data_IF_794390027257
#
_entry.id   IF_794390027257
#
_cell.length_a   1.000
_cell.length_b   1.000
_cell.length_c   1.000
_cell.angle_alpha   90.00
_cell.angle_beta   90.00
_cell.angle_gamma   90.00
#
_symmetry.space_group_name_H-M   'P 1'
#
loop_
_entity.id
_entity.type
_entity.pdbx_description
1 polymer ?
#
# COMPACT_ATOMS: atom_id res chain seq x y z
N UNK A 1 -1.05 32.01 -42.68
CA UNK A 1 -0.01 33.37 -42.67
C UNK A 1 1.06 32.88 -41.77
N UNK A 2 2.20 32.61 -42.35
CA UNK A 2 3.15 32.13 -41.21
C UNK A 2 4.37 32.63 -42.05
N UNK A 3 4.49 33.84 -40.92
CA UNK A 3 6.61 34.74 -41.88
C UNK A 3 7.23 33.55 -41.67
N UNK A 4 7.78 33.29 -42.61
CA UNK A 4 9.32 33.04 -42.85
C UNK A 4 10.59 33.97 -42.95
N UNK A 5 10.70 33.60 -41.28
CA UNK A 5 11.80 34.20 -40.82
C UNK A 5 13.20 33.50 -41.10
N UNK A 6 13.68 34.05 -42.27
CA UNK A 6 14.84 33.60 -42.89
C UNK A 6 15.99 34.19 -42.18
N UNK A 7 16.64 33.52 -41.03
CA UNK A 7 17.56 34.19 -40.40
C UNK A 7 18.38 35.02 -41.65
N UNK A 8 18.71 35.96 -41.06
CA UNK A 8 19.60 37.41 -41.93
C UNK A 8 20.77 36.66 -41.25
N UNK A 9 21.82 35.83 -42.47
CA UNK A 9 23.03 35.75 -41.93
C UNK A 9 23.96 37.36 -42.79
N UNK A 10 24.33 38.10 -41.68
CA UNK A 10 25.37 39.31 -42.10
C UNK A 10 26.42 39.10 -42.25
N UNK A 11 27.06 38.60 -43.62
CA UNK A 11 28.15 38.29 -44.10
C UNK A 11 29.69 38.69 -43.47
N UNK A 12 29.49 39.95 -42.72
CA UNK A 12 30.45 40.41 -41.52
C UNK A 12 30.14 39.88 -40.22
N UNK A 13 29.52 39.24 -39.88
CA UNK A 13 29.60 38.60 -38.55
C UNK A 13 29.67 37.21 -38.64
N UNK A 14 31.12 36.50 -39.15
CA UNK A 14 31.50 35.32 -38.86
C UNK A 14 31.51 35.00 -37.02
N UNK A 15 30.12 34.06 -36.84
CA UNK A 15 30.17 33.50 -35.84
C UNK A 15 31.52 32.03 -35.45
N UNK A 16 32.61 33.15 -34.77
CA UNK A 16 33.62 31.57 -35.14
C UNK A 16 32.82 30.46 -34.46
N UNK A 17 32.89 29.35 -34.59
CA UNK A 17 32.18 28.18 -33.58
C UNK A 17 32.95 27.49 -32.76
N UNK A 18 32.46 28.74 -31.66
CA UNK A 18 32.95 28.78 -30.09
C UNK A 18 32.99 27.43 -30.00
N UNK A 19 33.94 26.59 -29.55
CA UNK A 19 34.30 25.62 -28.94
C UNK A 19 33.82 25.12 -27.98
N UNK A 20 34.64 26.24 -27.13
CA UNK A 20 33.54 26.53 -25.75
C UNK A 20 32.06 26.56 -25.22
N UNK A 21 31.61 26.99 -25.95
CA UNK A 21 30.12 26.99 -25.89
C UNK A 21 29.17 25.74 -26.16
N UNK A 22 30.33 24.33 -26.83
CA UNK A 22 29.86 23.16 -26.90
C UNK A 22 30.14 22.78 -25.56
N UNK A 23 31.27 22.83 -24.85
CA UNK A 23 31.57 22.51 -23.70
C UNK A 23 30.98 22.87 -22.20
N UNK A 24 30.29 24.21 -22.57
CA UNK A 24 29.03 24.33 -21.90
C UNK A 24 28.04 23.49 -21.50
N UNK A 25 27.64 23.11 -22.73
CA UNK A 25 25.88 22.15 -23.18
C UNK A 25 26.93 20.65 -22.08
N UNK A 26 27.88 20.20 -21.88
CA UNK A 26 28.37 19.45 -21.30
C UNK A 26 29.43 19.61 -19.84
N UNK A 27 27.81 20.39 -19.08
CA UNK A 27 28.23 20.52 -17.70
C UNK A 27 27.93 19.24 -17.25
N UNK A 28 28.94 18.66 -16.32
CA UNK A 28 28.47 16.99 -15.77
C UNK A 28 28.01 17.55 -14.52
N UNK A 29 26.69 16.79 -14.60
CA UNK A 29 25.79 16.75 -13.10
C UNK A 29 26.52 17.28 -11.68
N UNK A 30 26.12 18.21 -11.34
CA UNK A 30 26.79 18.02 -9.97
C UNK A 30 26.13 16.78 -9.13
N UNK A 31 26.96 16.35 -8.44
CA UNK A 31 26.98 15.15 -7.60
C UNK A 31 25.65 15.31 -6.98
N UNK A 32 25.39 16.35 -6.37
CA UNK A 32 23.92 16.60 -5.99
C UNK A 32 22.87 16.61 -6.65
N UNK A 33 22.78 16.62 -7.66
CA UNK A 33 21.72 16.55 -8.53
C UNK A 33 21.43 14.90 -9.37
N UNK A 34 22.59 14.21 -9.30
CA UNK A 34 23.08 13.23 -9.77
C UNK A 34 22.26 12.38 -8.56
N UNK A 35 22.75 12.49 -7.08
CA UNK A 35 21.92 11.40 -5.96
C UNK A 35 20.38 12.13 -5.83
N UNK A 36 20.32 13.23 -6.15
CA UNK A 36 18.63 13.46 -6.06
C UNK A 36 17.74 13.12 -7.15
N UNK A 37 18.42 12.61 -8.73
CA UNK A 37 17.69 11.92 -9.61
C UNK A 37 17.19 10.74 -9.60
N UNK A 38 18.28 9.96 -8.03
CA UNK A 38 17.81 8.41 -7.48
C UNK A 38 16.58 8.36 -6.89
N UNK A 39 15.53 7.98 -7.44
CA UNK A 39 14.54 7.13 -6.72
C UNK A 39 14.62 6.45 -5.77
N UNK A 40 15.43 5.87 -5.05
CA UNK A 40 15.23 4.74 -3.74
C UNK A 40 15.87 5.97 -2.80
N UNK A 41 16.80 6.65 -2.98
CA UNK A 41 17.69 7.71 -2.20
C UNK A 41 16.42 9.14 -1.79
N UNK A 42 15.84 9.49 -2.51
CA UNK A 42 14.76 10.44 -2.02
C UNK A 42 13.63 9.81 -1.82
N UNK A 43 13.16 8.51 -1.95
CA UNK A 43 11.98 7.40 -1.32
C UNK A 43 12.62 7.52 0.49
N UNK A 44 13.66 7.00 0.87
CA UNK A 44 14.82 6.92 1.85
C UNK A 44 14.87 8.53 2.93
N UNK A 45 15.07 9.25 2.05
CA UNK A 45 15.39 10.43 2.73
C UNK A 45 13.79 11.50 3.22
N UNK A 46 12.35 10.84 2.28
CA UNK A 46 11.34 11.46 2.48
C UNK A 46 10.78 10.16 3.90
N UNK A 47 11.30 8.98 4.08
CA UNK A 47 10.91 8.48 5.04
C UNK A 47 11.76 8.95 6.36
N UNK A 48 13.16 9.01 6.48
CA UNK A 48 13.78 9.59 7.54
C UNK A 48 13.55 10.67 7.95
N UNK A 49 13.42 12.09 7.14
CA UNK A 49 12.15 13.06 7.58
C UNK A 49 11.01 12.69 8.50
N UNK A 50 10.24 12.27 8.06
CA UNK A 50 9.26 11.95 8.49
C UNK A 50 8.93 10.79 9.99
N UNK A 51 10.38 9.61 9.63
CA UNK A 51 10.37 9.42 11.25
C UNK A 51 10.84 10.44 12.26
N UNK A 52 12.06 11.15 11.72
CA UNK A 52 12.27 12.24 12.57
C UNK A 52 11.21 13.44 13.40
N UNK A 53 10.57 13.66 12.38
CA UNK A 53 9.21 14.18 12.55
C UNK A 53 8.20 13.96 13.43
N UNK A 54 7.77 12.21 13.41
CA UNK A 54 7.30 11.40 14.48
C UNK A 54 8.50 11.50 15.24
N UNK A 55 9.38 11.49 15.65
CA UNK A 55 10.32 11.23 16.75
C UNK A 55 10.07 12.60 17.84
N UNK A 56 10.48 13.85 16.73
CA UNK A 56 10.26 15.49 17.79
C UNK A 56 9.01 15.35 18.25
N UNK A 57 7.83 15.09 16.94
CA UNK A 57 6.61 15.12 18.16
C UNK A 57 6.15 14.25 18.91
N UNK A 58 6.83 12.75 19.49
CA UNK A 58 6.43 11.88 20.64
C UNK A 58 7.64 12.33 22.17
N UNK A 59 8.77 12.84 21.25
CA UNK A 59 9.16 13.42 22.48
C UNK A 59 8.80 14.80 22.89
N UNK A 60 8.28 15.81 22.33
CA UNK A 60 7.09 17.25 22.65
C UNK A 60 5.94 16.38 23.53
N UNK A 61 5.68 15.28 22.58
CA UNK A 61 3.73 14.86 23.38
C UNK A 61 4.56 14.06 25.13
N UNK A 62 5.56 13.91 25.36
CA UNK A 62 6.07 13.48 26.45
C UNK A 62 5.10 12.47 26.95
N UNK A 63 4.62 11.71 26.55
CA UNK A 63 3.66 10.33 26.69
C UNK A 63 3.76 9.20 26.04
N UNK A 64 4.54 8.43 26.33
CA UNK A 64 4.44 7.22 25.93
C UNK A 64 3.61 6.28 25.54
N UNK A 65 2.40 6.49 26.16
CA UNK A 65 1.31 5.48 26.42
C UNK A 65 0.63 5.82 25.15
N UNK A 66 0.18 7.58 24.59
CA UNK A 66 -0.48 8.12 23.71
C UNK A 66 -0.01 8.23 22.47
N UNK A 67 1.63 8.35 22.16
CA UNK A 67 2.19 8.24 21.10
C UNK A 67 3.63 7.74 21.77
N UNK A 68 4.44 6.66 21.38
CA UNK A 68 5.69 5.87 21.44
C UNK A 68 6.50 6.49 20.65
N UNK A 69 7.63 6.91 21.01
CA UNK A 69 8.66 7.05 19.95
C UNK A 69 8.73 6.03 19.00
N UNK A 70 9.73 6.49 17.58
CA UNK A 70 9.94 6.00 16.84
C UNK A 70 10.99 4.94 16.77
N UNK A 71 12.07 5.42 17.97
CA UNK A 71 13.17 4.16 18.82
C UNK A 71 12.25 3.23 19.40
N UNK A 72 11.21 3.67 20.23
CA UNK A 72 10.18 2.57 20.89
C UNK A 72 10.11 1.58 20.52
N UNK A 73 9.01 2.12 19.58
CA UNK A 73 8.44 0.94 18.55
C UNK A 73 9.54 0.52 17.72
N UNK A 74 10.37 0.41 17.10
CA UNK A 74 11.26 -0.26 16.52
C UNK A 74 11.90 -1.32 17.56
N UNK A 75 12.39 -0.62 18.51
CA UNK A 75 12.92 -2.07 19.65
C UNK A 75 11.84 -2.56 20.02
N UNK A 76 10.68 -2.48 19.90
CA UNK A 76 9.72 -3.03 20.51
C UNK A 76 9.43 -4.73 19.11
N UNK A 77 8.97 -3.95 17.95
CA UNK A 77 9.34 -4.58 16.92
C UNK A 77 10.48 -5.37 16.85
N UNK A 78 11.60 -5.24 16.94
CA UNK A 78 12.63 -6.14 16.77
C UNK A 78 12.70 -7.23 17.81
N UNK A 79 12.18 -6.63 18.93
CA UNK A 79 12.44 -7.52 20.65
C UNK A 79 11.18 -8.60 20.09
N UNK A 80 10.01 -8.05 19.49
CA UNK A 80 8.56 -8.34 19.13
C UNK A 80 8.73 -10.12 18.04
N UNK A 81 9.98 -9.65 16.94
CA UNK A 81 10.13 -10.62 16.32
C UNK A 81 11.22 -11.74 16.73
N UNK A 82 12.40 -11.09 17.24
CA UNK A 82 13.37 -12.65 18.00
C UNK A 82 13.34 -13.17 19.08
N UNK A 83 11.52 -12.72 20.28
CA UNK A 83 10.82 -13.64 20.90
C UNK A 83 9.99 -14.24 20.05
N UNK A 84 9.61 -14.31 18.90
CA UNK A 84 8.53 -15.10 18.51
C UNK A 84 7.43 -14.57 18.68
N UNK A 85 7.05 -13.76 19.36
CA UNK A 85 5.53 -13.38 19.69
C UNK A 85 5.10 -12.57 18.58
N UNK A 86 5.68 -11.65 17.70
CA UNK A 86 5.03 -11.15 16.66
C UNK A 86 4.97 -11.81 15.62
N UNK A 87 6.08 -13.53 14.98
CA UNK A 87 5.47 -14.27 14.18
C UNK A 87 4.26 -15.33 14.92
N UNK A 88 4.22 -15.49 16.07
CA UNK A 88 2.67 -16.21 16.64
C UNK A 88 1.96 -15.86 16.30
N UNK A 89 1.45 -14.26 16.56
CA UNK A 89 0.54 -13.55 16.10
C UNK A 89 0.42 -13.58 14.79
N UNK A 90 1.50 -13.19 14.14
CA UNK A 90 0.58 -13.11 12.13
C UNK A 90 0.86 -14.75 12.02
N UNK A 91 0.84 -15.48 12.46
CA UNK A 91 0.28 -17.33 12.40
C UNK A 91 -0.93 -17.24 12.41
N UNK A 92 -1.23 -17.05 13.77
CA UNK A 92 -2.81 -17.08 14.26
C UNK A 92 -3.18 -16.32 13.03
N UNK A 93 -3.32 -15.33 12.79
CA UNK A 93 -3.87 -14.41 12.31
C UNK A 93 -3.82 -15.37 10.83
N UNK A 94 -3.05 -16.14 10.14
CA UNK A 94 -3.25 -16.31 9.15
C UNK A 94 -3.53 -17.84 9.19
N UNK A 95 -3.81 -18.47 10.56
CA UNK A 95 -4.89 -19.76 10.20
C UNK A 95 -6.05 -19.45 9.83
N UNK A 96 -6.67 -18.48 10.83
CA UNK A 96 -8.07 -18.14 11.09
C UNK A 96 -8.07 -17.62 9.32
N UNK A 97 -7.42 -16.93 8.69
CA UNK A 97 -7.26 -16.19 7.16
C UNK A 97 -7.63 -17.74 6.57
N UNK A 98 -6.77 -18.69 6.56
CA UNK A 98 -7.14 -19.95 5.49
C UNK A 98 -8.15 -21.01 5.82
N UNK A 99 -8.29 -20.59 7.54
CA UNK A 99 -9.95 -21.45 7.47
C UNK A 99 -10.94 -20.82 7.06
N UNK A 100 -10.94 -19.76 6.98
CA UNK A 100 -12.21 -18.90 6.50
C UNK A 100 -12.02 -18.87 5.28
N UNK A 101 -11.05 -18.79 4.43
CA UNK A 101 -11.14 -18.61 2.83
C UNK A 101 -11.40 -20.32 2.46
N UNK A 102 -10.84 -21.74 3.07
CA UNK A 102 -11.10 -22.73 2.82
C UNK A 102 -12.73 -23.21 2.45
N UNK A 103 -13.18 -22.59 3.79
CA UNK A 103 -14.96 -22.85 4.38
C UNK A 103 -15.63 -22.05 2.76
N UNK A 104 -14.82 -20.77 2.98
CA UNK A 104 -15.53 -19.97 1.63
C UNK A 104 -15.50 -20.78 -0.08
N UNK A 105 -14.37 -21.07 0.07
CA UNK A 105 -14.28 -21.83 -1.11
C UNK A 105 -14.98 -23.22 -1.30
N UNK A 106 -15.12 -24.05 -0.30
CA UNK A 106 -15.89 -25.24 -0.26
C UNK A 106 -17.45 -24.79 -0.45
N UNK A 107 -18.19 -23.86 -0.21
CA UNK A 107 -19.07 -23.34 -0.15
C UNK A 107 -19.51 -22.61 -1.24
N UNK A 108 -19.18 -21.99 -1.73
CA UNK A 108 -19.23 -21.50 -3.07
C UNK A 108 -18.94 -22.20 -4.58
N UNK A 109 -17.91 -23.19 -4.45
CA UNK A 109 -18.04 -24.11 -5.12
C UNK A 109 -19.21 -25.01 -5.38
N UNK A 110 -19.91 -25.56 -3.73
CA UNK A 110 -21.07 -26.64 -4.02
C UNK A 110 -22.36 -25.27 -4.77
N UNK A 111 -22.08 -24.09 -4.15
CA UNK A 111 -23.45 -22.77 -4.30
C UNK A 111 -23.17 -22.97 -6.05
N UNK A 112 -22.17 -22.65 -6.68
CA UNK A 112 -21.75 -22.69 -7.81
C UNK A 112 -22.03 -23.74 -8.56
N UNK A 113 -21.85 -24.90 -8.37
CA UNK A 113 -21.93 -26.54 -9.05
C UNK A 113 -23.68 -26.52 -8.69
N UNK A 114 -24.64 -26.14 -7.87
CA UNK A 114 -26.09 -26.24 -8.12
C UNK A 114 -26.79 -25.27 -8.88
N UNK A 115 -25.99 -23.95 -9.04
CA UNK A 115 -26.52 -22.92 -9.81
C UNK A 115 -26.25 -23.34 -11.27
N UNK A 116 -25.21 -24.36 -11.63
CA UNK A 116 -24.65 -24.39 -13.12
C UNK A 116 -25.82 -25.63 -13.42
N UNK A 117 -25.90 -27.36 -12.24
CA UNK A 117 -27.05 -27.95 -12.74
C UNK A 117 -28.44 -27.29 -12.42
N UNK A 118 -28.65 -26.67 -11.78
CA UNK A 118 -30.33 -26.40 -11.78
C UNK A 118 -31.00 -24.70 -11.67
N UNK A 119 -32.11 -24.92 -11.90
CA UNK A 119 -32.75 -23.66 -12.13
C UNK A 119 -33.04 -22.90 -10.60
N UNK A 120 -33.02 -23.75 -9.77
CA UNK A 120 -33.65 -22.95 -8.64
C UNK A 120 -32.18 -22.33 -8.15
N UNK A 121 -31.00 -23.61 -7.93
CA UNK A 121 -29.75 -23.00 -7.82
C UNK A 121 -29.37 -21.66 -8.33
N UNK A 122 -29.99 -21.23 -9.51
CA UNK A 122 -29.41 -20.30 -10.68
C UNK A 122 -29.91 -18.73 -9.62
N UNK A 123 -30.93 -18.83 -9.54
CA UNK A 123 -32.33 -17.72 -8.76
C UNK A 123 -31.57 -17.52 -7.62
N UNK A 124 -31.58 -18.90 -6.67
CA UNK A 124 -30.61 -18.80 -5.41
C UNK A 124 -29.76 -17.80 -5.05
N UNK A 125 -28.37 -18.18 -6.13
CA UNK A 125 -26.68 -17.79 -6.57
C UNK A 125 -27.23 -16.60 -6.47
N UNK A 126 -27.98 -15.90 -7.89
CA UNK A 126 -28.45 -15.10 -8.41
C UNK A 126 -28.80 -14.00 -7.31
N UNK A 127 -29.78 -14.44 -6.37
CA UNK A 127 -30.46 -13.58 -5.24
C UNK A 127 -29.59 -13.18 -4.22
N UNK A 128 -29.06 -14.76 -3.54
CA UNK A 128 -27.75 -13.87 -2.60
C UNK A 128 -26.61 -13.15 -2.75
N UNK A 129 -26.08 -13.84 -4.02
CA UNK A 129 -25.03 -12.59 -4.63
C UNK A 129 -25.46 -10.69 -4.40
N UNK A 130 -27.05 -10.68 -5.11
CA UNK A 130 -27.41 -9.64 -5.47
C UNK A 130 -27.45 -8.85 -3.54
N UNK A 131 -27.72 -9.59 -2.67
CA UNK A 131 -28.19 -8.87 -1.43
C UNK A 131 -26.80 -8.86 -0.40
N UNK A 132 -26.07 -10.11 -1.32
CA UNK A 132 -24.61 -9.66 -0.28
C UNK A 132 -23.59 -9.03 -0.88
N UNK A 133 -23.38 -8.43 -2.04
CA UNK A 133 -22.30 -7.87 -2.87
C UNK A 133 -22.46 -6.23 -2.29
N UNK A 134 -23.80 -5.39 -1.40
CA UNK A 134 -23.44 -3.97 -1.33
C UNK A 134 -23.23 -3.96 0.15
N UNK A 135 -22.97 -5.39 0.78
CA UNK A 135 -22.84 -5.65 2.36
C UNK A 135 -21.30 -5.27 2.84
N UNK A 136 -20.92 -4.37 3.39
CA UNK A 136 -19.25 -4.26 3.89
C UNK A 136 -19.41 -5.41 5.01
N UNK A 137 -18.12 -6.08 4.60
CA UNK A 137 -17.73 -7.11 6.00
C UNK A 137 -17.63 -6.65 7.48
N UNK A 138 -17.57 -4.82 7.32
CA UNK A 138 -17.43 -4.14 9.18
C UNK A 138 -18.66 -4.22 9.61
N UNK A 139 -20.09 -4.25 8.71
CA UNK A 139 -20.86 -4.02 9.08
C UNK A 139 -21.83 -5.38 9.81
N UNK A 140 -20.83 -6.99 9.47
CA UNK A 140 -21.53 -7.88 9.51
C UNK A 140 -20.81 -8.52 11.11
N UNK A 141 -19.72 -7.44 11.11
CA UNK A 141 -19.13 -7.91 12.51
C UNK A 141 -20.14 -7.73 13.74
N UNK A 142 -20.62 -6.62 14.25
CA UNK A 142 -21.55 -6.72 15.90
C UNK A 142 -22.51 -7.76 15.43
N UNK A 143 -22.87 -7.93 14.38
CA UNK A 143 -24.15 -9.61 14.00
C UNK A 143 -23.06 -10.87 14.56
N UNK A 144 -21.77 -10.97 13.58
CA UNK A 144 -21.10 -12.19 13.67
C UNK A 144 -20.76 -12.68 15.26
N UNK A 145 -20.53 -11.26 15.97
CA UNK A 145 -20.02 -11.21 17.29
C UNK A 145 -21.63 -11.55 18.16
N UNK A 146 -22.42 -11.16 17.90
CA UNK A 146 -23.63 -11.76 18.90
C UNK A 146 -24.16 -12.85 18.25
N UNK A 147 -24.08 -13.55 17.22
CA UNK A 147 -24.29 -15.15 17.08
C UNK A 147 -23.13 -15.99 17.65
N UNK A 148 -21.84 -15.57 17.41
CA UNK A 148 -20.60 -16.24 18.07
C UNK A 148 -19.82 -15.93 18.93
N UNK A 149 -20.20 -15.13 19.54
CA UNK A 149 -19.04 -14.28 20.58
C UNK A 149 -17.91 -13.58 20.07
N UNK A 150 -17.10 -13.42 21.20
CA UNK A 150 -15.67 -12.52 20.87
C UNK A 150 -14.89 -14.12 20.43
N UNK A 151 -14.05 -14.02 19.11
CA UNK A 151 -13.23 -15.02 19.04
C UNK A 151 -12.87 -15.39 17.82
N UNK A 152 -12.61 -16.56 16.97
CA UNK A 152 -11.56 -16.67 15.74
C UNK A 152 -13.11 -17.20 15.19
N UNK A 153 -14.50 -17.69 15.18
CA UNK A 153 -15.28 -18.34 14.93
C UNK A 153 -16.33 -16.63 14.31
N UNK A 154 -16.36 -16.10 15.06
CA UNK A 154 -16.99 -14.33 14.37
C UNK A 154 -16.10 -13.74 13.73
N UNK A 155 -14.92 -14.01 13.54
CA UNK A 155 -13.81 -13.65 12.78
C UNK A 155 -14.22 -15.17 10.89
N UNK A 156 -14.19 -15.78 11.32
CA UNK A 156 -13.97 -17.09 10.64
C UNK A 156 -15.63 -16.88 9.39
N UNK A 157 -16.44 -16.69 10.28
CA UNK A 157 -17.88 -15.96 9.78
C UNK A 157 -17.65 -14.49 8.85
N UNK A 158 -17.26 -13.19 9.32
CA UNK A 158 -17.03 -12.47 8.38
C UNK A 158 -16.28 -12.47 7.51
N UNK A 159 -14.97 -13.80 7.20
CA UNK A 159 -14.40 -14.16 5.97
C UNK A 159 -15.11 -14.76 4.78
N UNK A 160 -16.17 -15.21 5.27
CA UNK A 160 -16.91 -16.46 4.40
C UNK A 160 -18.05 -15.51 4.00
N UNK A 161 -18.50 -14.47 4.04
CA UNK A 161 -19.67 -13.53 3.35
C UNK A 161 -19.60 -13.36 1.87
#
# INVERSE_FOLDING_TARGET
>A
MTKNSTLFVRPEIVVEPNRNAVAEVQRPLSAFEAIYRISWIRKTAILLVLALIWEIIARIQDNDLLLPSFVQTAHAFVDGVVTGELIGKVWISLKVLVKGYLIGIALAFGLTTLAVSTQLGRDLLSTLTSMFNPLPAIAMLPLALLWFGLGENSLIFVLVH
#
